data_IF_105422395841
#
_entry.id   IF_105422395841
#
_cell.length_a   1.000
_cell.length_b   1.000
_cell.length_c   1.000
_cell.angle_alpha   90.00
_cell.angle_beta   90.00
_cell.angle_gamma   90.00
#
_symmetry.space_group_name_H-M   'P 1'
#
loop_
_entity.id
_entity.type
_entity.pdbx_description
1 polymer ?
#
# COMPACT_ATOMS: atom_id res chain seq x y z
N UNK A 1 -11.22 51.40 0.29
CA UNK A 1 -10.59 50.57 -0.93
C UNK A 1 -10.23 49.13 -0.11
N UNK A 2 -10.19 48.33 1.17
CA UNK A 2 -10.16 47.52 1.73
C UNK A 2 -12.21 46.19 1.93
N UNK A 3 -12.36 47.01 1.70
CA UNK A 3 -13.89 46.54 1.33
C UNK A 3 -13.69 45.93 -0.10
N UNK A 4 -12.95 46.77 -0.95
CA UNK A 4 -13.49 46.01 -2.32
C UNK A 4 -12.31 44.56 -2.56
N UNK A 5 -11.12 44.26 -1.63
CA UNK A 5 -10.05 43.23 -1.23
C UNK A 5 -10.92 42.00 -0.46
N UNK A 6 -12.34 42.12 0.32
CA UNK A 6 -12.54 41.36 1.09
C UNK A 6 -14.10 40.29 -0.04
N UNK A 7 -14.86 41.01 -1.02
CA UNK A 7 -15.62 41.45 -1.76
C UNK A 7 -15.30 40.64 -3.12
N UNK A 8 -13.80 40.42 -3.38
CA UNK A 8 -13.02 39.42 -4.21
C UNK A 8 -12.80 38.11 -3.81
N UNK A 9 -12.53 38.02 -1.95
CA UNK A 9 -12.38 36.88 -1.49
C UNK A 9 -13.51 35.50 -2.01
N UNK A 10 -14.73 35.81 -1.61
CA UNK A 10 -15.40 35.16 -1.91
C UNK A 10 -15.86 35.02 -3.70
N UNK A 11 -15.30 35.60 -4.43
CA UNK A 11 -15.96 35.72 -5.85
C UNK A 11 -15.60 34.23 -6.74
N UNK A 12 -14.20 33.42 -6.24
CA UNK A 12 -13.37 32.54 -7.03
C UNK A 12 -13.71 31.41 -6.63
N UNK A 13 -14.70 31.04 -5.67
CA UNK A 13 -14.97 29.86 -5.37
C UNK A 13 -15.82 28.73 -6.87
N UNK A 14 -16.12 29.82 -7.99
CA UNK A 14 -16.43 29.39 -9.32
C UNK A 14 -15.57 29.24 -10.16
N UNK A 15 -14.08 29.46 -9.86
CA UNK A 15 -12.97 29.77 -10.93
C UNK A 15 -12.88 28.33 -11.28
N UNK A 16 -12.91 27.50 -12.95
CA UNK A 16 -12.33 26.37 -12.84
C UNK A 16 -10.76 26.21 -12.63
N UNK A 17 -10.93 24.88 -12.16
CA UNK A 17 -9.37 24.43 -11.83
C UNK A 17 -9.16 23.88 -12.93
N UNK A 18 -7.88 23.64 -13.60
CA UNK A 18 -7.25 22.40 -13.97
C UNK A 18 -6.32 21.56 -13.19
N UNK A 19 -6.84 20.32 -13.22
CA UNK A 19 -5.74 18.94 -12.39
C UNK A 19 -5.53 18.39 -13.33
N UNK A 20 -4.06 18.29 -13.09
CA UNK A 20 -3.14 17.42 -13.33
C UNK A 20 -2.53 16.12 -13.29
N UNK A 21 -3.15 15.10 -13.39
CA UNK A 21 -3.45 13.50 -13.39
C UNK A 21 -1.59 13.03 -13.91
N UNK A 22 -0.55 12.79 -12.93
CA UNK A 22 0.67 12.69 -13.31
C UNK A 22 0.32 11.05 -13.16
N UNK A 23 0.69 10.48 -14.99
CA UNK A 23 0.52 8.61 -15.15
C UNK A 23 1.97 8.39 -15.74
N UNK A 24 2.51 7.29 -15.87
CA UNK A 24 3.15 6.96 -16.08
C UNK A 24 3.33 6.87 -17.92
N UNK A 25 2.41 6.88 -18.49
CA UNK A 25 2.45 6.84 -19.87
C UNK A 25 2.41 8.05 -20.42
N UNK A 26 2.61 9.04 -19.48
CA UNK A 26 2.38 10.30 -19.81
C UNK A 26 1.00 11.63 -18.56
N UNK A 27 1.24 12.65 -18.51
CA UNK A 27 0.34 13.54 -17.38
C UNK A 27 -0.80 13.94 -18.31
N UNK A 28 -1.89 13.64 -17.70
CA UNK A 28 -3.50 13.94 -18.32
C UNK A 28 -4.17 14.75 -17.13
N UNK A 29 -4.65 16.31 -17.83
CA UNK A 29 -5.33 17.10 -17.59
C UNK A 29 -6.86 17.11 -17.70
N UNK A 30 -7.43 17.61 -16.57
CA UNK A 30 -8.83 17.21 -15.64
C UNK A 30 -9.44 18.73 -15.53
N UNK A 31 -10.53 19.64 -16.24
CA UNK A 31 -10.87 20.35 -15.64
C UNK A 31 -12.50 20.21 -15.02
N UNK A 32 -12.04 21.06 -14.20
CA UNK A 32 -12.90 21.30 -12.59
C UNK A 32 -13.25 22.87 -12.65
N UNK A 33 -14.59 22.59 -13.17
CA UNK A 33 -15.30 23.86 -13.61
C UNK A 33 -15.95 24.71 -11.93
N UNK A 34 -15.85 23.50 -11.21
CA UNK A 34 -16.20 24.16 -9.60
C UNK A 34 -15.73 23.15 -8.41
N UNK A 35 -14.63 24.10 -8.25
CA UNK A 35 -13.55 23.06 -7.22
C UNK A 35 -14.35 23.16 -5.81
N UNK A 36 -15.18 23.84 -5.17
CA UNK A 36 -15.93 24.08 -4.15
C UNK A 36 -16.68 22.79 -4.12
N UNK A 37 -17.30 22.30 -5.43
CA UNK A 37 -18.15 20.68 -5.45
C UNK A 37 -17.50 19.54 -5.56
N UNK A 38 -16.48 19.33 -5.41
CA UNK A 38 -15.49 18.49 -5.60
C UNK A 38 -15.08 17.63 -4.60
N UNK A 39 -16.01 16.60 -4.51
CA UNK A 39 -15.69 15.87 -3.69
C UNK A 39 -14.78 14.18 -3.99
N UNK A 40 -14.54 13.98 -3.02
CA UNK A 40 -12.62 12.99 -2.82
C UNK A 40 -13.34 11.74 -4.07
N UNK A 41 -14.48 11.22 -4.04
CA UNK A 41 -14.95 10.02 -4.24
C UNK A 41 -14.96 10.28 -6.25
N UNK A 42 -15.36 12.05 -6.31
CA UNK A 42 -15.53 12.29 -7.61
C UNK A 42 -14.50 12.31 -8.38
N UNK A 43 -13.35 12.83 -7.71
CA UNK A 43 -12.12 12.74 -8.14
C UNK A 43 -11.61 11.53 -8.30
N UNK A 44 -11.53 10.38 -7.16
CA UNK A 44 -10.76 9.60 -7.96
C UNK A 44 -11.93 8.63 -8.86
N UNK A 45 -12.83 8.74 -8.82
CA UNK A 45 -13.82 8.20 -10.30
C UNK A 45 -12.78 8.87 -11.52
N UNK A 46 -12.69 10.30 -11.92
CA UNK A 46 -11.73 10.86 -12.63
C UNK A 46 -10.58 10.05 -12.81
N UNK A 47 -9.72 10.15 -11.93
CA UNK A 47 -8.44 9.06 -11.90
C UNK A 47 -8.84 7.79 -12.42
N UNK A 48 -9.86 7.33 -12.01
CA UNK A 48 -10.12 5.62 -12.58
C UNK A 48 -10.39 5.52 -14.01
N UNK A 49 -11.05 6.41 -14.66
CA UNK A 49 -11.40 6.77 -15.82
C UNK A 49 -9.66 6.61 -16.55
N UNK A 50 -9.18 7.47 -15.97
CA UNK A 50 -7.51 7.86 -16.83
C UNK A 50 -6.43 6.51 -16.66
N UNK A 51 -7.04 5.70 -15.73
CA UNK A 51 -5.85 4.70 -15.29
C UNK A 51 -7.12 3.53 -14.90
N UNK A 52 -7.57 3.01 -15.97
CA UNK A 52 -8.58 2.14 -15.65
C UNK A 52 -8.34 0.66 -14.86
N UNK A 53 -6.72 0.73 -15.38
CA UNK A 53 -6.48 -0.88 -14.82
C UNK A 53 -5.59 -0.53 -13.22
N UNK A 54 -6.09 0.87 -12.14
CA UNK A 54 -5.20 0.89 -10.94
C UNK A 54 -6.75 1.37 -10.17
N UNK A 55 -6.28 0.36 -8.88
CA UNK A 55 -7.01 0.67 -8.01
C UNK A 55 -6.39 1.95 -7.21
N UNK A 56 -7.16 2.92 -7.68
CA UNK A 56 -6.56 4.39 -6.81
C UNK A 56 -7.57 4.41 -5.27
N UNK A 57 -7.01 4.13 -4.65
CA UNK A 57 -7.75 4.44 -3.16
C UNK A 57 -7.52 6.10 -2.44
N UNK A 58 -6.10 6.14 -2.53
CA UNK A 58 -5.81 7.82 -2.25
C UNK A 58 -4.63 8.40 -3.95
N UNK A 59 -4.65 9.65 -3.36
CA UNK A 59 -3.71 10.44 -4.28
C UNK A 59 -2.46 11.47 -3.38
N UNK A 60 -1.54 11.44 -3.65
CA UNK A 60 -0.60 12.70 -3.42
C UNK A 60 -0.63 13.91 -4.18
N UNK A 61 -0.14 15.33 -3.42
CA UNK A 61 0.36 16.60 -4.33
C UNK A 61 1.59 16.65 -3.59
N UNK A 62 2.13 17.54 -4.19
CA UNK A 62 3.56 18.27 -3.95
C UNK A 62 3.52 19.68 -3.16
N UNK A 63 3.57 19.76 -2.28
CA UNK A 63 3.32 21.43 -1.12
C UNK A 63 4.81 21.96 -1.86
N UNK A 64 4.67 23.21 -1.18
CA UNK A 64 5.95 24.02 -1.59
C UNK A 64 7.44 23.97 -1.13
N UNK A 65 7.72 22.85 -0.18
CA UNK A 65 9.01 21.92 -0.03
C UNK A 65 9.32 21.09 -0.78
N UNK A 66 8.74 20.65 -1.52
CA UNK A 66 8.78 18.95 -1.98
C UNK A 66 8.07 18.37 -1.70
N UNK A 67 7.21 18.20 -0.72
CA UNK A 67 6.58 16.78 0.11
C UNK A 67 5.42 16.51 -0.16
N UNK A 68 5.09 15.21 -0.58
CA UNK A 68 4.40 14.38 -0.64
C UNK A 68 3.23 14.17 0.21
N UNK A 69 2.21 14.77 0.07
CA UNK A 69 1.01 14.57 0.93
C UNK A 69 0.20 13.89 0.57
N UNK A 70 -0.28 13.15 1.26
CA UNK A 70 -1.28 12.03 0.64
C UNK A 70 -2.67 13.05 0.98
N UNK A 71 -3.91 12.26 0.14
CA UNK A 71 -4.93 13.04 0.31
C UNK A 71 -5.56 11.69 0.01
N UNK A 72 -6.75 11.21 1.25
CA UNK A 72 -7.73 10.22 1.66
C UNK A 72 -9.14 10.30 2.07
N UNK A 73 -9.29 11.72 2.62
CA UNK A 73 -10.94 12.36 2.17
C UNK A 73 -11.08 13.76 2.32
N UNK A 74 -12.51 13.43 2.39
CA UNK A 74 -13.20 14.98 1.83
C UNK A 74 -12.50 16.16 2.58
N UNK A 75 -12.05 15.79 3.84
CA UNK A 75 -11.61 16.76 4.65
C UNK A 75 -10.38 17.30 4.04
N UNK A 76 -9.06 16.42 3.73
CA UNK A 76 -7.80 16.34 3.57
C UNK A 76 -7.67 17.10 2.02
N UNK A 77 -8.87 16.38 0.76
CA UNK A 77 -9.00 16.84 -0.29
C UNK A 77 -9.38 18.85 -0.60
N UNK A 78 -10.58 19.04 0.57
CA UNK A 78 -10.49 20.60 0.84
C UNK A 78 -9.56 21.12 1.42
N UNK A 79 -8.27 20.87 2.29
CA UNK A 79 -7.39 21.34 2.64
C UNK A 79 -6.43 21.49 1.70
N UNK A 80 -6.36 20.60 0.33
CA UNK A 80 -5.43 20.67 -0.83
C UNK A 80 -5.76 21.40 -1.70
N UNK A 81 -7.48 21.55 -1.92
CA UNK A 81 -7.64 22.68 -2.51
C UNK A 81 -8.07 24.19 -2.22
N UNK A 82 -7.80 23.92 -0.84
CA UNK A 82 -7.62 25.80 -0.21
C UNK A 82 -5.69 26.22 -0.15
N UNK A 83 -5.18 25.12 0.09
CA UNK A 83 -3.76 25.45 -0.33
C UNK A 83 -3.45 25.82 -1.77
N UNK A 84 -4.09 24.80 -3.05
CA UNK A 84 -3.60 25.49 -4.27
C UNK A 84 -4.22 26.55 -4.63
N UNK A 85 -5.24 27.01 -4.28
CA UNK A 85 -6.29 28.24 -4.44
C UNK A 85 -5.18 29.77 -3.48
N UNK A 86 -4.63 29.29 -2.41
CA UNK A 86 -4.21 30.48 -2.32
C UNK A 86 -2.56 30.81 -3.17
N UNK A 87 -1.97 29.33 -3.55
CA UNK A 87 -0.58 29.16 -4.12
C UNK A 87 -1.28 29.97 -5.42
N UNK A 88 -2.03 29.88 -6.00
CA UNK A 88 -2.14 30.63 -7.20
C UNK A 88 -2.58 32.08 -7.42
N UNK A 89 -3.25 32.45 -6.24
CA UNK A 89 -3.63 33.84 -5.60
C UNK A 89 -2.31 34.52 -5.66
N UNK A 90 -1.27 33.91 -5.04
CA UNK A 90 -0.01 34.57 -4.77
C UNK A 90 1.16 34.50 -6.25
N UNK A 91 0.55 33.55 -6.96
CA UNK A 91 1.06 33.42 -8.76
C UNK A 91 1.20 34.60 -9.04
N UNK A 92 -0.57 34.88 -9.18
CA UNK A 92 -1.08 36.30 -10.20
C UNK A 92 -0.66 37.29 -9.60
N UNK A 93 -0.85 37.63 -8.30
CA UNK A 93 -0.19 38.48 -8.08
C UNK A 93 1.17 39.17 -8.36
N UNK A 94 2.49 37.62 -8.71
CA UNK A 94 3.36 37.98 -9.15
C UNK A 94 3.16 37.92 -10.31
N UNK A 95 2.48 38.07 -11.34
CA UNK A 95 2.39 38.15 -12.46
C UNK A 95 2.54 36.85 -13.12
N UNK A 96 2.80 35.88 -12.95
CA UNK A 96 3.13 34.62 -12.85
C UNK A 96 1.55 33.76 -13.57
N UNK A 97 1.89 32.80 -14.64
CA UNK A 97 0.92 31.62 -15.26
C UNK A 97 0.65 30.78 -14.14
N UNK A 98 -0.68 30.83 -13.58
CA UNK A 98 -0.64 29.36 -12.75
C UNK A 98 0.10 28.02 -13.25
N UNK A 99 0.21 27.66 -12.40
CA UNK A 99 0.41 25.86 -13.16
C UNK A 99 -0.84 25.09 -12.84
N UNK A 100 -1.15 24.01 -13.54
CA UNK A 100 -2.53 23.12 -12.88
C UNK A 100 -1.86 22.38 -11.84
N UNK A 101 -3.08 22.70 -10.93
CA UNK A 101 -2.61 21.00 -9.59
C UNK A 101 -2.52 20.05 -10.05
N UNK A 102 -0.88 19.91 -9.64
CA UNK A 102 0.00 18.42 -9.88
C UNK A 102 -0.35 17.32 -8.90
N UNK A 103 -1.31 16.12 -8.97
CA UNK A 103 -1.75 15.37 -8.35
C UNK A 103 -0.90 14.00 -8.44
N UNK A 104 0.05 13.25 -8.29
CA UNK A 104 0.16 11.96 -8.27
C UNK A 104 -0.85 10.71 -7.65
N UNK A 105 -1.63 10.09 -8.44
CA UNK A 105 -2.29 8.78 -8.20
C UNK A 105 -1.52 8.00 -7.51
N UNK A 106 -1.88 7.47 -6.00
CA UNK A 106 -1.63 6.14 -5.50
C UNK A 106 -2.42 4.92 -6.38
N UNK A 107 -2.03 4.82 -7.81
CA UNK A 107 -2.25 3.81 -7.81
C UNK A 107 -1.53 2.61 -7.42
N UNK A 108 -2.52 1.98 -6.81
CA UNK A 108 -2.33 0.27 -6.62
C UNK A 108 -2.13 -0.11 -8.03
N UNK A 109 -1.14 0.12 -8.79
CA UNK A 109 -0.77 -0.93 -9.60
C UNK A 109 -1.03 -2.19 -9.31
N UNK A 110 -1.38 -2.64 -10.02
CA UNK A 110 -1.62 -4.52 -9.87
C UNK A 110 0.05 -5.05 -10.04
N UNK A 111 0.93 -4.30 -9.83
CA UNK A 111 2.19 -4.68 -10.01
C UNK A 111 3.00 -4.11 -8.77
N UNK A 112 3.13 -4.55 -7.76
CA UNK A 112 4.15 -4.57 -6.93
C UNK A 112 4.00 -4.59 -5.63
N UNK A 113 2.84 -5.62 -5.27
CA UNK A 113 2.98 -5.98 -3.84
C UNK A 113 3.49 -7.70 -4.51
N UNK A 114 4.34 -7.57 -3.75
CA UNK A 114 4.66 -9.22 -3.68
C UNK A 114 3.76 -9.96 -2.64
N UNK A 115 2.65 -10.57 -3.82
CA UNK A 115 1.30 -11.12 -3.46
C UNK A 115 1.29 -11.96 -2.31
N UNK A 116 2.92 -12.85 -2.11
CA UNK A 116 2.97 -13.56 -1.32
C UNK A 116 3.06 -12.99 0.09
N UNK A 117 2.77 -11.88 0.66
CA UNK A 117 2.51 -11.25 1.91
C UNK A 117 1.32 -10.36 2.03
N UNK A 118 0.12 -10.36 1.00
CA UNK A 118 -0.61 -10.35 0.85
C UNK A 118 -1.84 -11.13 1.10
N UNK A 119 -1.43 -12.31 1.38
CA UNK A 119 -2.65 -13.66 2.23
C UNK A 119 -2.91 -13.16 3.09
N UNK A 120 -2.60 -11.95 3.93
CA UNK A 120 -2.64 -11.71 5.42
C UNK A 120 -3.12 -10.37 5.90
N UNK A 121 -3.75 -9.95 4.86
CA UNK A 121 -5.15 -9.20 5.34
C UNK A 121 -6.37 -9.46 5.92
N UNK A 122 -5.76 -10.35 6.96
CA UNK A 122 -6.86 -10.59 7.42
C UNK A 122 -7.20 -10.13 8.29
N UNK A 123 -8.39 -9.02 7.99
CA UNK A 123 -8.75 -8.14 9.03
C UNK A 123 -10.28 -9.12 9.10
N UNK A 124 -9.90 -9.72 10.94
CA UNK A 124 -10.53 -9.62 12.02
C UNK A 124 -10.22 -10.47 13.24
N UNK A 125 -9.84 -10.49 14.63
CA UNK A 125 -10.81 -10.09 14.98
C UNK A 125 -10.14 -10.65 16.57
N UNK A 126 -10.40 -8.89 17.42
CA UNK A 126 -10.26 -8.25 18.64
C UNK A 126 -10.30 -9.26 19.74
N UNK A 127 -9.53 -9.77 20.41
CA UNK A 127 -9.81 -10.16 21.66
C UNK A 127 -7.99 -10.30 22.47
N UNK A 128 -8.01 -9.28 23.24
CA UNK A 128 -7.01 -9.30 24.86
C UNK A 128 -6.31 -9.82 25.24
N UNK A 129 -4.67 -9.37 24.15
CA UNK A 129 -3.77 -10.06 24.98
C UNK A 129 -2.51 -8.74 25.95
N UNK A 130 -2.92 -8.86 27.08
CA UNK A 130 -2.20 -8.53 28.09
C UNK A 130 -1.24 -9.26 28.13
N UNK A 131 -1.10 -10.70 27.27
CA UNK A 131 -0.31 -11.75 27.11
C UNK A 131 1.59 -11.37 25.95
N UNK A 132 1.29 -10.33 25.37
CA UNK A 132 2.32 -10.65 23.92
C UNK A 132 3.67 -10.43 24.08
N UNK A 133 4.14 -10.01 25.60
CA UNK A 133 5.57 -9.77 24.91
C UNK A 133 6.45 -10.76 25.26
N UNK A 134 5.75 -11.91 25.82
CA UNK A 134 6.85 -12.93 25.97
C UNK A 134 6.93 -13.63 24.69
N UNK A 135 5.33 -13.87 24.11
CA UNK A 135 5.53 -14.60 23.03
C UNK A 135 5.90 -13.92 21.61
N UNK A 136 5.71 -12.43 21.53
CA UNK A 136 6.74 -11.80 20.87
C UNK A 136 8.51 -12.22 20.90
N UNK A 137 9.11 -11.84 22.14
CA UNK A 137 9.96 -12.72 21.91
C UNK A 137 10.17 -13.50 21.56
N UNK A 138 9.40 -14.83 21.82
CA UNK A 138 9.68 -16.34 21.52
C UNK A 138 9.62 -16.45 20.19
N UNK A 139 8.70 -15.51 19.47
CA UNK A 139 8.38 -15.88 17.74
C UNK A 139 9.95 -14.77 17.25
N UNK A 140 10.85 -13.87 17.69
CA UNK A 140 11.61 -12.84 17.44
C UNK A 140 12.87 -14.37 17.76
N UNK A 141 12.95 -14.84 19.05
CA UNK A 141 14.56 -15.19 19.54
C UNK A 141 13.83 -16.98 18.70
N UNK A 142 13.36 -17.59 18.36
CA UNK A 142 13.17 -18.71 17.83
C UNK A 142 13.56 -19.07 16.37
N UNK A 143 13.24 -17.72 15.41
CA UNK A 143 13.98 -17.25 14.07
C UNK A 143 15.08 -17.72 13.69
N UNK A 144 15.24 -18.51 12.72
CA UNK A 144 16.41 -19.35 12.53
C UNK A 144 17.12 -18.25 11.11
N UNK A 145 17.31 -16.50 11.24
CA UNK A 145 17.54 -15.65 10.17
C UNK A 145 17.98 -14.81 11.45
N UNK A 146 18.81 -14.09 11.48
CA UNK A 146 18.82 -13.11 11.45
C UNK A 146 19.16 -11.89 10.93
N UNK A 147 19.16 -10.33 11.18
CA UNK A 147 19.67 -9.58 9.68
C UNK A 147 21.01 -9.68 9.45
N UNK A 148 22.15 -9.76 10.41
CA UNK A 148 23.57 -10.32 10.12
C UNK A 148 23.77 -11.38 8.86
N UNK A 149 22.82 -12.17 9.18
CA UNK A 149 22.62 -13.13 8.29
C UNK A 149 22.01 -13.25 6.52
N UNK A 150 21.89 -11.54 6.35
CA UNK A 150 20.70 -11.41 5.35
C UNK A 150 21.98 -10.41 4.67
N UNK A 151 22.48 -11.21 3.52
CA UNK A 151 22.76 -10.36 2.18
C UNK A 151 21.74 -9.48 1.51
N UNK A 152 21.37 -8.27 1.28
CA UNK A 152 20.28 -7.83 0.17
C UNK A 152 20.54 -7.65 -0.61
N UNK A 153 19.51 -7.52 -2.09
CA UNK A 153 19.47 -7.46 -3.35
C UNK A 153 18.79 -6.58 -3.70
N UNK A 154 18.08 -7.32 -5.08
CA UNK A 154 16.85 -6.09 -5.54
C UNK A 154 15.69 -6.34 -4.66
N UNK A 155 15.30 -4.93 -4.67
CA UNK A 155 13.75 -4.63 -4.31
C UNK A 155 12.63 -5.49 -5.08
N UNK A 156 11.64 -6.42 -4.76
CA UNK A 156 11.12 -7.18 -5.09
C UNK A 156 9.46 -6.59 -5.22
N UNK A 157 9.07 -5.55 -4.56
CA UNK A 157 8.07 -4.86 -4.64
C UNK A 157 8.04 -3.44 -3.14
N UNK A 158 7.13 -2.84 -3.50
CA UNK A 158 6.94 -1.42 -2.45
C UNK A 158 5.47 -1.46 -2.22
N UNK A 159 4.65 -0.93 -0.98
CA UNK A 159 3.43 -0.53 -1.04
C UNK A 159 3.23 -0.31 0.53
N UNK A 160 1.95 0.08 0.92
CA UNK A 160 1.29 0.51 2.03
C UNK A 160 2.07 -0.24 3.34
N UNK A 161 2.05 -2.00 2.95
CA UNK A 161 2.26 -3.11 4.02
C UNK A 161 3.98 -2.81 3.73
N UNK A 162 4.69 -1.91 3.36
CA UNK A 162 6.26 -1.82 3.72
C UNK A 162 6.77 -2.39 2.23
N UNK A 163 7.82 -2.74 2.61
CA UNK A 163 9.28 -3.19 1.25
C UNK A 163 9.78 -4.54 1.16
N UNK A 164 9.75 -5.31 -0.10
CA UNK A 164 10.05 -6.49 0.04
C UNK A 164 11.48 -6.43 -0.93
N UNK A 165 12.47 -7.04 -0.20
CA UNK A 165 13.27 -7.27 -0.74
C UNK A 165 13.91 -9.19 -0.70
N UNK A 166 15.05 -9.29 -2.34
CA UNK A 166 15.14 -10.36 -2.23
C UNK A 166 16.32 -10.36 -1.39
N UNK A 167 16.65 -11.16 -0.66
CA UNK A 167 18.02 -11.25 -0.14
C UNK A 167 18.53 -13.14 -0.02
N UNK A 168 19.96 -12.68 0.42
CA UNK A 168 20.64 -14.08 0.50
C UNK A 168 21.16 -14.98 1.59
N UNK A 169 20.35 -15.79 2.15
CA UNK A 169 20.89 -16.08 3.28
C UNK A 169 22.10 -16.54 3.67
N UNK A 170 22.94 -16.17 4.30
CA UNK A 170 24.33 -16.35 4.49
C UNK A 170 24.52 -17.96 4.71
N UNK A 171 23.95 -18.15 6.09
CA UNK A 171 24.17 -19.75 6.94
C UNK A 171 23.51 -20.66 6.40
N UNK A 172 22.25 -20.35 5.54
CA UNK A 172 21.22 -21.38 5.51
C UNK A 172 21.40 -21.58 3.54
N UNK A 173 22.68 -20.85 3.18
CA UNK A 173 22.70 -21.18 1.48
C UNK A 173 21.22 -20.92 0.28
N UNK A 174 20.54 -20.22 0.98
CA UNK A 174 19.48 -19.75 0.40
C UNK A 174 19.11 -18.43 0.09
N UNK A 175 17.96 -18.06 -0.98
CA UNK A 175 17.20 -17.34 -1.32
C UNK A 175 16.22 -17.00 -0.58
N UNK A 176 16.09 -15.99 0.29
CA UNK A 176 14.78 -15.34 0.68
C UNK A 176 14.05 -14.31 0.40
N UNK A 177 12.57 -14.25 0.78
CA UNK A 177 12.03 -12.55 0.86
C UNK A 177 12.01 -11.92 1.76
N UNK A 178 12.21 -10.64 1.80
CA UNK A 178 12.07 -9.77 3.47
C UNK A 178 11.55 -9.20 2.97
N UNK A 179 10.42 -8.09 3.58
CA UNK A 179 9.56 -7.97 3.80
C UNK A 179 9.68 -6.68 5.34
N UNK A 180 10.14 -5.31 5.19
CA UNK A 180 10.53 -4.60 5.55
C UNK A 180 9.45 -3.18 6.14
N UNK A 181 8.81 -3.41 6.97
CA UNK A 181 7.81 -2.54 7.33
C UNK A 181 8.07 -1.41 8.50
N UNK A 182 8.34 -0.08 8.51
CA UNK A 182 8.24 0.74 9.04
C UNK A 182 7.36 0.95 10.24
N UNK A 183 8.01 1.04 11.39
CA UNK A 183 6.54 1.02 12.67
C UNK A 183 6.71 2.46 12.99
N UNK A 184 6.27 3.31 11.98
CA UNK A 184 5.83 4.65 12.32
C UNK A 184 4.15 4.84 13.14
N UNK A 185 4.05 3.11 13.71
CA UNK A 185 2.56 2.52 13.53
C UNK A 185 1.97 2.33 15.04
N UNK A 186 0.48 2.46 15.03
CA UNK A 186 0.22 2.51 15.80
C UNK A 186 -0.13 1.30 16.87
N UNK A 187 0.11 1.36 18.24
CA UNK A 187 0.05 0.04 19.00
C UNK A 187 -0.91 -1.14 18.28
N UNK A 188 -2.38 -0.67 17.78
CA UNK A 188 -3.85 -1.41 17.25
C UNK A 188 -2.55 -2.21 15.88
N UNK A 189 -2.12 -1.40 15.06
CA UNK A 189 -1.46 -2.51 14.25
C UNK A 189 -0.53 -3.47 14.19
N UNK A 190 0.61 -3.31 15.30
CA UNK A 190 1.54 -3.98 15.68
C UNK A 190 0.44 -5.20 16.13
N UNK A 191 -0.56 -5.14 17.13
CA UNK A 191 -0.86 -6.12 17.51
C UNK A 191 -1.45 -7.24 15.92
N UNK A 192 -2.14 -6.86 15.27
CA UNK A 192 -2.68 -7.07 14.01
C UNK A 192 -1.27 -7.95 13.63
N UNK A 193 0.13 -7.14 13.24
CA UNK A 193 1.15 -7.96 12.35
C UNK A 193 1.61 -9.25 13.53
N UNK A 194 1.45 -9.14 14.66
CA UNK A 194 1.63 -9.96 16.00
C UNK A 194 1.18 -11.51 15.68
N UNK A 195 -0.75 -11.14 15.70
CA UNK A 195 -1.48 -12.28 15.12
C UNK A 195 -1.14 -12.73 14.06
N UNK A 196 -0.49 -12.32 13.06
CA UNK A 196 -0.40 -12.74 11.61
C UNK A 196 0.66 -13.32 11.82
N UNK A 197 2.39 -12.98 12.23
CA UNK A 197 3.37 -13.91 12.56
C UNK A 197 3.15 -15.20 13.10
N UNK A 198 1.79 -15.31 14.42
CA UNK A 198 1.68 -16.38 15.15
C UNK A 198 0.93 -17.36 13.74
N UNK A 199 0.22 -16.85 13.39
CA UNK A 199 -0.41 -17.65 12.56
C UNK A 199 0.54 -18.55 11.24
N UNK A 200 1.43 -17.50 11.09
CA UNK A 200 2.39 -18.08 9.65
C UNK A 200 3.29 -18.82 10.56
N UNK A 201 4.00 -18.73 11.94
CA UNK A 201 4.74 -19.79 12.00
C UNK A 201 3.88 -20.95 12.93
N UNK A 202 2.93 -21.29 12.84
CA UNK A 202 2.18 -22.41 12.69
C UNK A 202 1.61 -23.43 11.80
N UNK A 203 2.15 -22.22 10.50
CA UNK A 203 2.00 -22.95 9.33
C UNK A 203 2.68 -23.80 8.95
N UNK A 204 2.88 -25.17 8.47
CA UNK A 204 3.75 -26.00 7.92
C UNK A 204 3.38 -26.99 6.95
N UNK A 205 3.12 -26.51 5.50
CA UNK A 205 2.52 -27.10 4.53
C UNK A 205 3.40 -26.32 3.50
N UNK A 206 3.27 -27.48 2.38
CA UNK A 206 3.75 -27.10 0.67
C UNK A 206 2.96 -26.41 -0.10
N UNK A 207 1.97 -25.96 0.63
CA UNK A 207 0.64 -25.44 -0.09
C UNK A 207 0.59 -23.67 0.56
N UNK A 208 1.41 -23.42 1.32
CA UNK A 208 1.68 -21.94 2.38
C UNK A 208 2.88 -21.60 2.48
N UNK A 209 3.05 -20.43 2.04
CA UNK A 209 4.31 -19.96 1.97
C UNK A 209 5.56 -20.15 3.35
N UNK A 210 6.42 -20.95 3.49
CA UNK A 210 7.51 -20.99 4.42
C UNK A 210 7.48 -19.84 5.20
N UNK A 211 7.79 -19.48 6.33
CA UNK A 211 8.05 -18.47 7.29
C UNK A 211 9.47 -18.78 7.79
N UNK A 212 10.33 -18.42 7.98
CA UNK A 212 11.55 -18.46 8.20
C UNK A 212 11.72 -17.69 9.74
N UNK A 213 11.65 -16.56 9.57
CA UNK A 213 11.81 -15.46 11.06
C UNK A 213 11.27 -14.10 10.41
N UNK A 214 11.08 -13.57 11.87
CA UNK A 214 11.42 -12.26 11.80
C UNK A 214 11.86 -11.70 12.79
N UNK A 215 12.08 -10.59 12.57
CA UNK A 215 13.21 -9.76 13.65
C UNK A 215 12.64 -7.87 13.26
N UNK A 216 13.39 -7.89 14.39
CA UNK A 216 12.85 -5.73 14.61
C UNK A 216 14.43 -5.53 14.77
N UNK A 217 13.96 -4.36 13.62
CA UNK A 217 15.61 -3.42 13.72
C UNK A 217 15.60 -2.07 13.39
N UNK A 218 15.84 -1.18 14.04
CA UNK A 218 15.74 0.56 14.11
C UNK A 218 13.93 1.22 13.72
N UNK A 219 13.27 0.40 14.62
CA UNK A 219 11.66 0.60 14.35
C UNK A 219 11.43 0.54 12.87
N UNK A 220 11.73 -0.84 12.13
CA UNK A 220 10.98 -1.43 11.75
C UNK A 220 11.18 -2.89 11.90
N UNK A 221 9.73 -3.31 11.22
CA UNK A 221 9.51 -5.09 11.40
C UNK A 221 9.89 -5.60 10.19
N UNK A 222 11.30 -6.88 10.58
CA UNK A 222 11.11 -7.27 8.96
C UNK A 222 11.03 -9.21 9.28
N UNK A 223 9.74 -9.60 8.15
CA UNK A 223 9.68 -10.73 8.17
C UNK A 223 10.23 -11.26 6.78
N UNK A 224 10.81 -12.67 6.98
CA UNK A 224 11.48 -13.46 6.30
C UNK A 224 10.84 -14.88 6.11
N UNK A 225 10.54 -14.79 4.61
CA UNK A 225 9.82 -16.47 3.76
C UNK A 225 10.41 -16.54 3.12
N UNK A 226 10.26 -17.94 2.45
CA UNK A 226 10.72 -18.19 1.36
C UNK A 226 10.38 -17.39 0.00
N UNK A 227 11.71 -17.61 -0.67
CA UNK A 227 11.32 -16.54 -2.20
C UNK A 227 10.85 -17.64 -3.22
N UNK A 228 9.77 -16.82 -3.83
CA UNK A 228 8.91 -17.33 -5.21
C UNK A 228 8.86 -16.58 -6.52
N UNK A 229 9.81 -17.86 -7.10
CA UNK A 229 10.54 -17.23 -8.31
C UNK A 229 9.54 -16.94 -9.30
N UNK A 230 8.38 -17.80 -9.55
CA UNK A 230 7.18 -17.37 -10.23
C UNK A 230 6.40 -16.03 -10.18
N UNK A 231 6.87 -14.99 -8.81
CA UNK A 231 6.21 -13.43 -8.53
C UNK A 231 4.67 -14.34 -8.58
N UNK A 232 3.92 -13.16 -8.55
CA UNK A 232 2.43 -13.12 -7.76
C UNK A 232 1.54 -14.03 -8.95
N UNK A 233 0.22 -14.27 -9.02
CA UNK A 233 -0.13 -14.60 -10.10
C UNK A 233 -1.05 -13.75 -11.02
N UNK A 234 -1.62 -12.29 -10.55
CA UNK A 234 -1.70 -11.22 -11.01
C UNK A 234 -1.08 -10.39 -12.48
N UNK A 235 0.27 -11.39 -12.29
CA UNK A 235 1.43 -10.86 -13.83
C UNK A 235 1.01 -11.52 -14.55
N UNK A 236 0.23 -12.64 -14.34
CA UNK A 236 -0.36 -13.85 -16.22
C UNK A 236 -1.88 -13.42 -16.15
N UNK A 237 -1.68 -13.32 -17.43
CA UNK A 237 -2.88 -12.50 -18.37
C UNK A 237 -3.57 -13.77 -18.51
N UNK A 238 -3.11 -14.19 -19.08
CA UNK A 238 -3.99 -15.70 -19.51
C UNK A 238 -2.82 -17.17 -19.18
N UNK A 239 -3.75 -17.63 -18.23
CA UNK A 239 -3.80 -19.03 -17.86
C UNK A 239 -4.14 -20.54 -18.70
N UNK A 240 -3.45 -21.21 -19.21
CA UNK A 240 -4.17 -22.37 -19.68
C UNK A 240 -5.12 -22.77 -18.92
N UNK A 241 -6.15 -23.18 -19.02
CA UNK A 241 -6.85 -24.02 -17.92
C UNK A 241 -5.90 -25.33 -17.63
N UNK A 242 -5.44 -26.00 -18.03
CA UNK A 242 -5.11 -27.32 -17.38
C UNK A 242 -4.08 -26.75 -16.33
N UNK A 243 -3.72 -25.43 -16.54
CA UNK A 243 -2.69 -24.94 -15.64
C UNK A 243 -3.00 -24.39 -14.21
N UNK A 244 -4.44 -23.67 -14.59
CA UNK A 244 -5.61 -23.13 -13.85
C UNK A 244 -5.70 -24.26 -12.95
N UNK A 245 -6.21 -25.31 -13.04
CA UNK A 245 -6.92 -26.24 -12.48
C UNK A 245 -5.82 -26.59 -11.60
N UNK A 246 -4.84 -26.91 -11.81
CA UNK A 246 -3.72 -27.32 -11.12
C UNK A 246 -3.07 -26.15 -10.08
N UNK A 247 -3.73 -24.79 -10.21
CA UNK A 247 -3.65 -23.49 -9.33
C UNK A 247 -4.48 -23.83 -8.59
N UNK A 248 -5.35 -23.90 -8.88
CA UNK A 248 -7.03 -24.26 -8.16
C UNK A 248 -6.95 -25.45 -6.84
N UNK A 249 -6.78 -26.58 -7.57
CA UNK A 249 -6.26 -27.41 -6.67
C UNK A 249 -5.14 -27.38 -5.32
N UNK A 250 -4.16 -26.59 -5.79
CA UNK A 250 -3.10 -26.46 -4.82
C UNK A 250 -3.98 -25.64 -3.73
N UNK A 251 -4.79 -24.26 -4.14
CA UNK A 251 -5.18 -23.19 -3.69
C UNK A 251 -6.07 -23.74 -2.18
N UNK A 252 -6.82 -25.00 -3.29
CA UNK A 252 -7.90 -25.45 -2.36
C UNK A 252 -7.40 -26.41 -1.33
N UNK A 253 -6.29 -26.83 -1.51
CA UNK A 253 -5.28 -27.71 -0.15
C UNK A 253 -4.76 -26.90 0.63
N UNK A 254 -4.26 -25.66 -0.02
CA UNK A 254 -3.74 -24.27 1.22
C UNK A 254 -4.72 -24.18 2.21
N UNK A 255 -6.42 -23.89 1.46
CA UNK A 255 -7.13 -23.46 2.05
C UNK A 255 -7.86 -24.47 3.17
N UNK A 256 -7.56 -25.64 2.53
CA UNK A 256 -8.12 -26.82 3.70
C UNK A 256 -7.09 -26.96 4.80
N UNK A 257 -5.96 -27.07 4.61
CA UNK A 257 -5.09 -27.20 5.46
C UNK A 257 -5.44 -26.05 6.65
N UNK A 258 -5.43 -24.91 6.39
CA UNK A 258 -5.86 -23.29 6.85
C UNK A 258 -6.97 -23.87 7.86
N UNK A 259 -7.87 -24.27 7.45
CA UNK A 259 -9.12 -24.83 7.57
C UNK A 259 -8.62 -25.93 8.75
N UNK A 260 -8.40 -26.68 8.60
CA UNK A 260 -7.44 -28.23 9.43
C UNK A 260 -7.04 -27.10 11.03
N UNK A 261 -6.29 -26.16 10.96
CA UNK A 261 -6.12 -25.55 11.75
C UNK A 261 -6.83 -24.01 12.95
N UNK A 262 -7.75 -24.63 12.25
CA UNK A 262 -9.31 -23.87 12.87
C UNK A 262 -8.60 -21.86 12.48
N UNK A 263 -7.77 -21.43 11.34
CA UNK A 263 -7.48 -20.74 10.80
C UNK A 263 -8.42 -19.97 9.96
N UNK A 264 -9.27 -18.86 9.76
CA UNK A 264 -10.33 -18.76 8.68
C UNK A 264 -9.82 -17.49 7.99
N UNK A 265 -9.58 -17.82 6.45
CA UNK A 265 -9.03 -16.84 5.76
C UNK A 265 -10.28 -16.15 5.22
N UNK A 266 -10.88 -15.32 6.16
CA UNK A 266 -12.17 -14.31 5.94
C UNK A 266 -11.19 -12.98 4.88
N UNK A 267 -11.03 -13.00 3.75
CA UNK A 267 -11.10 -12.12 2.52
C UNK A 267 -11.81 -11.76 1.89
N UNK A 268 -12.28 -10.40 1.47
CA UNK A 268 -13.48 -10.34 0.45
C UNK A 268 -12.52 -10.19 -1.01
N UNK A 269 -12.78 -11.00 -1.87
CA UNK A 269 -12.15 -11.04 -2.93
C UNK A 269 -11.70 -12.34 -3.60
N UNK A 270 -11.58 -12.70 -4.93
CA UNK A 270 -10.69 -13.63 -5.31
C UNK A 270 -9.41 -12.98 -5.68
N UNK A 271 -8.63 -12.62 -4.68
CA UNK A 271 -7.45 -11.87 -5.83
C UNK A 271 -5.85 -12.36 -4.64
N UNK A 272 -6.10 -13.66 -3.97
CA UNK A 272 -5.00 -14.05 -3.15
C UNK A 272 -4.32 -15.28 -3.15
N UNK A 273 -3.76 -15.35 -4.67
CA UNK A 273 -3.10 -16.49 -5.48
C UNK A 273 -1.41 -16.24 -5.99
#
# INVERSE_FOLDING_TARGET
>A
MLLLVLNNLCSMESEGIVIRIKTPVGDMDSSVDSPSHLNFSDLLAAIKDVMPEATVTAFEYEDEVGDRITVRSDEELKAMLSYYCNTVMEQRINGLLPEPLQIFPRGVYSIFEASCIKCYNLSFCLSTLKKSSAELKKILTNGQINEHDLQYQEQLGHGNGGTVYKAYHLLGKRIVAVKVIPLDITVELQKQIMSELEILYKCDSPYIIKFYSAFFVENRISICTEFMDGGSLDVYWRIPEHVLGRIAVAVVKGLTYLWSLKILHRGEKATFM
#
